data_IF_891582578919
#
_entry.id   IF_891582578919
#
_cell.length_a   1.000
_cell.length_b   1.000
_cell.length_c   1.000
_cell.angle_alpha   90.00
_cell.angle_beta   90.00
_cell.angle_gamma   90.00
#
_symmetry.space_group_name_H-M   'P 1'
#
loop_
_entity.id
_entity.type
_entity.pdbx_description
1 polymer ?
#
# COMPACT_ATOMS: atom_id res chain seq x y z
N UNK A 1 26.34 -0.46 19.51
CA UNK A 1 25.86 -1.96 18.47
C UNK A 1 25.85 -1.73 17.30
N UNK A 2 25.95 -2.18 16.39
CA UNK A 2 26.31 -1.93 14.87
C UNK A 2 25.11 -1.55 14.23
N UNK A 3 25.38 -0.63 13.37
CA UNK A 3 24.10 -0.21 12.51
C UNK A 3 23.15 -0.93 12.06
N UNK A 4 21.80 -1.25 11.91
CA UNK A 4 21.41 -2.71 11.55
C UNK A 4 21.37 -2.00 9.57
N UNK A 5 21.55 -3.62 8.89
CA UNK A 5 21.66 -3.77 7.75
C UNK A 5 20.47 -3.61 6.83
N UNK A 6 19.99 -3.32 6.03
CA UNK A 6 18.54 -2.74 5.17
C UNK A 6 19.00 -3.59 3.93
N UNK A 7 18.03 -4.15 3.20
CA UNK A 7 17.87 -4.59 2.13
C UNK A 7 16.57 -3.55 1.31
N UNK A 8 16.60 -3.48 0.54
CA UNK A 8 16.00 -2.69 -0.19
C UNK A 8 15.30 -3.74 -1.58
N UNK A 9 13.59 -3.98 -1.36
CA UNK A 9 12.74 -4.95 -2.18
C UNK A 9 12.62 -4.24 -3.31
N UNK A 10 12.47 -4.87 -4.00
CA UNK A 10 12.02 -3.71 -5.46
C UNK A 10 10.99 -5.02 -6.25
N UNK A 11 9.78 -4.47 -6.61
CA UNK A 11 8.76 -5.46 -6.97
C UNK A 11 8.34 -4.67 -8.22
N UNK A 12 8.71 -5.45 -9.47
CA UNK A 12 8.29 -5.25 -11.06
C UNK A 12 7.25 -6.47 -11.18
N UNK A 13 6.41 -5.57 -12.31
CA UNK A 13 5.54 -6.90 -13.32
C UNK A 13 5.60 -6.04 -14.55
N UNK A 14 5.66 -6.89 -15.67
CA UNK A 14 5.49 -6.35 -16.86
C UNK A 14 6.31 -4.85 -17.08
N UNK A 15 6.97 -4.30 -16.29
CA UNK A 15 7.08 -2.60 -16.30
C UNK A 15 8.86 -2.62 -16.26
N UNK A 16 9.63 -2.10 -16.90
CA UNK A 16 10.80 -1.94 -17.10
C UNK A 16 11.02 -0.36 -17.19
N UNK A 17 10.54 0.52 -17.69
CA UNK A 17 10.81 2.04 -17.68
C UNK A 17 11.30 2.57 -16.59
N UNK A 18 11.40 2.33 -15.62
CA UNK A 18 11.83 2.84 -14.68
C UNK A 18 12.47 2.31 -13.31
N UNK A 19 12.69 1.46 -13.26
CA UNK A 19 13.18 -0.19 -12.54
C UNK A 19 14.47 0.65 -12.33
N UNK A 20 15.40 0.80 -13.47
CA UNK A 20 16.90 1.34 -13.22
C UNK A 20 16.98 2.62 -12.20
N UNK A 21 16.05 3.46 -12.54
CA UNK A 21 16.20 4.17 -11.38
C UNK A 21 15.60 4.42 -9.72
N UNK A 22 14.64 3.39 -9.96
CA UNK A 22 13.94 2.68 -8.60
C UNK A 22 15.48 2.00 -8.05
N UNK A 23 15.60 0.80 -8.31
CA UNK A 23 17.07 -0.08 -8.09
C UNK A 23 18.49 0.96 -7.96
N UNK A 24 18.99 2.11 -8.85
CA UNK A 24 19.83 3.08 -8.75
C UNK A 24 19.91 3.90 -7.03
N UNK A 25 18.63 4.44 -6.87
CA UNK A 25 18.02 5.13 -5.80
C UNK A 25 18.54 4.32 -4.44
N UNK A 26 18.06 3.16 -4.57
CA UNK A 26 18.39 2.33 -3.30
C UNK A 26 19.88 2.23 -3.39
N UNK A 27 20.43 1.75 -4.43
CA UNK A 27 22.06 1.99 -3.79
C UNK A 27 22.90 2.98 -3.82
N UNK A 28 22.04 3.99 -4.27
CA UNK A 28 23.25 5.12 -4.17
C UNK A 28 22.91 5.71 -2.47
N UNK A 29 21.71 5.85 -2.43
CA UNK A 29 21.14 5.79 -0.79
C UNK A 29 21.70 4.87 0.44
N UNK A 30 22.59 3.78 -0.09
CA UNK A 30 23.47 3.09 0.30
C UNK A 30 22.85 1.78 1.32
N UNK A 31 21.98 1.28 0.59
CA UNK A 31 21.51 -0.05 1.41
C UNK A 31 22.82 -1.22 0.68
N UNK A 32 22.80 -1.62 1.74
CA UNK A 32 23.22 -2.98 2.14
C UNK A 32 23.15 -3.94 0.56
N UNK A 33 22.17 -4.16 0.15
CA UNK A 33 21.32 -5.46 -0.77
C UNK A 33 20.37 -4.98 -1.20
N UNK A 34 20.38 -5.04 -2.15
CA UNK A 34 19.05 -4.79 -3.36
C UNK A 34 18.69 -6.04 -3.56
N UNK A 35 16.90 -6.66 -3.73
CA UNK A 35 16.64 -7.72 -4.15
C UNK A 35 15.15 -7.12 -5.08
N UNK A 36 15.40 -7.56 -6.11
CA UNK A 36 14.47 -7.06 -7.21
C UNK A 36 13.80 -8.73 -7.64
N UNK A 37 12.22 -8.65 -7.48
CA UNK A 37 11.37 -9.06 -7.52
C UNK A 37 10.59 -9.36 -8.88
N UNK A 38 10.61 -10.06 -9.97
CA UNK A 38 9.91 -9.54 -11.43
C UNK A 38 9.55 -10.66 -11.93
N UNK A 39 9.00 -10.39 -12.90
CA UNK A 39 8.40 -11.69 -14.11
C UNK A 39 9.41 -11.67 -15.39
N UNK A 40 10.49 -11.06 -15.41
CA UNK A 40 10.90 -10.91 -16.36
C UNK A 40 12.07 -10.52 -16.44
N UNK A 41 13.66 -11.44 -17.29
CA UNK A 41 14.52 -11.31 -17.58
C UNK A 41 15.53 -10.56 -17.91
N UNK A 42 16.79 -10.06 -18.11
CA UNK A 42 17.46 -9.09 -18.32
C UNK A 42 18.38 -7.94 -17.56
N UNK A 43 19.45 -7.53 -17.76
CA UNK A 43 20.58 -6.76 -17.43
C UNK A 43 19.50 -5.53 -16.78
N UNK A 44 19.48 -4.98 -15.56
CA UNK A 44 19.15 -3.48 -15.23
C UNK A 44 20.05 -2.65 -15.78
N UNK A 45 19.95 -1.94 -16.22
CA UNK A 45 21.03 -0.78 -16.98
C UNK A 45 22.03 0.15 -15.97
N UNK A 46 23.09 0.30 -15.43
CA UNK A 46 23.96 0.71 -14.77
C UNK A 46 23.71 -0.05 -13.24
N UNK A 47 23.44 -0.92 -13.15
CA UNK A 47 23.15 -1.60 -11.86
C UNK A 47 23.58 -3.14 -11.65
N UNK A 48 24.54 -3.16 -13.23
CA UNK A 48 24.73 -5.27 -13.18
C UNK A 48 25.68 -5.37 -11.95
N UNK A 49 25.36 -6.84 -11.59
CA UNK A 49 26.69 -7.13 -10.38
C UNK A 49 25.77 -6.38 -8.94
N UNK A 50 24.85 -5.44 -8.72
CA UNK A 50 24.63 -4.51 -8.02
C UNK A 50 23.33 -5.46 -7.09
N UNK A 51 22.74 -6.20 -7.74
CA UNK A 51 21.36 -6.95 -7.03
C UNK A 51 21.34 -7.99 -7.43
N UNK A 52 20.34 -8.60 -6.33
CA UNK A 52 19.80 -10.07 -6.26
C UNK A 52 17.91 -10.09 -7.33
N UNK A 53 19.01 -11.09 -8.33
CA UNK A 53 17.26 -11.30 -8.93
C UNK A 53 16.56 -12.39 -8.66
N UNK A 54 15.30 -12.16 -8.27
CA UNK A 54 14.28 -13.12 -8.06
C UNK A 54 13.18 -13.72 -8.74
N UNK A 55 13.42 -14.15 -9.32
CA UNK A 55 11.76 -14.19 -10.54
C UNK A 55 10.77 -14.86 -9.70
N UNK A 56 9.30 -14.48 -10.02
CA UNK A 56 8.07 -14.42 -9.45
C UNK A 56 7.46 -13.83 -10.84
N UNK A 57 6.43 -14.71 -11.65
CA UNK A 57 5.26 -14.66 -12.10
C UNK A 57 4.04 -14.11 -12.35
N UNK A 58 4.09 -14.10 -11.12
CA UNK A 58 2.64 -14.35 -9.66
C UNK A 58 2.25 -12.69 -10.08
N UNK A 59 1.29 -12.15 -10.38
CA UNK A 59 1.17 -10.61 -10.34
C UNK A 59 0.89 -9.98 -9.23
N UNK A 60 0.55 -10.42 -8.22
CA UNK A 60 0.31 -10.04 -6.45
C UNK A 60 1.56 -9.76 -6.21
N UNK A 61 1.31 -8.18 -5.83
CA UNK A 61 2.30 -7.83 -5.23
C UNK A 61 2.40 -8.48 -3.85
N UNK A 62 1.60 -8.97 -3.07
CA UNK A 62 1.78 -9.77 -1.95
C UNK A 62 3.14 -10.86 -1.52
N UNK A 63 2.80 -11.56 -3.06
CA UNK A 63 3.87 -12.77 -3.28
C UNK A 63 5.32 -12.45 -3.64
N UNK A 64 4.94 -11.61 -4.64
CA UNK A 64 6.79 -10.64 -4.19
C UNK A 64 7.34 -10.26 -3.41
N UNK A 65 6.64 -9.27 -2.53
CA UNK A 65 7.26 -8.33 -0.98
C UNK A 65 7.58 -9.76 -0.24
N UNK A 66 6.52 -11.34 -0.22
CA UNK A 66 7.10 -12.03 0.47
C UNK A 66 8.52 -12.83 0.19
N UNK A 67 8.61 -13.07 -1.20
CA UNK A 67 9.73 -13.78 -1.79
C UNK A 67 10.97 -12.95 -1.34
N UNK A 68 10.81 -11.45 -1.91
CA UNK A 68 11.67 -10.04 -1.14
C UNK A 68 12.53 -10.78 0.22
N UNK A 69 11.19 -10.50 1.25
CA UNK A 69 11.76 -10.67 2.10
C UNK A 69 12.32 -12.33 2.51
N UNK A 70 11.25 -13.21 2.09
CA UNK A 70 12.34 -14.42 2.59
C UNK A 70 13.69 -14.57 2.02
N UNK A 71 14.02 -13.95 1.00
CA UNK A 71 15.30 -13.94 -0.17
C UNK A 71 16.48 -12.77 0.81
N UNK A 72 16.16 -11.65 1.34
CA UNK A 72 16.74 -10.77 1.77
C UNK A 72 17.69 -11.67 3.05
N UNK A 73 18.75 -10.62 2.56
CA UNK A 73 19.57 -11.58 4.37
C UNK A 73 20.08 -9.96 5.41
N UNK A 74 19.13 -9.10 5.04
CA UNK A 74 19.27 -7.78 6.05
C UNK A 74 18.78 -7.99 7.13
N UNK A 75 18.93 -6.98 8.63
CA UNK A 75 18.22 -6.80 9.60
C UNK A 75 16.73 -5.97 9.54
N UNK A 76 16.86 -5.42 8.42
CA UNK A 76 15.91 -4.45 8.06
C UNK A 76 15.37 -4.53 6.78
N UNK A 77 14.29 -4.42 6.67
CA UNK A 77 13.69 -4.41 4.69
C UNK A 77 12.73 -3.24 4.54
N UNK A 78 13.36 -2.51 3.46
CA UNK A 78 12.32 -1.73 3.24
C UNK A 78 12.05 -1.66 1.30
N UNK A 79 10.58 -1.58 1.52
CA UNK A 79 9.69 -2.18 0.00
C UNK A 79 10.08 -0.68 -1.05
N UNK A 80 10.17 -0.57 -1.94
CA UNK A 80 10.29 -0.13 -2.83
C UNK A 80 9.15 -0.36 -4.46
N UNK A 81 8.67 0.06 -4.95
CA UNK A 81 8.22 0.37 -6.41
C UNK A 81 9.15 0.45 -7.39
N UNK A 82 8.78 -0.75 -8.26
CA UNK A 82 9.73 -0.01 -10.04
C UNK A 82 9.25 0.98 -10.31
N UNK A 83 8.59 2.00 -10.03
CA UNK A 83 8.49 3.52 -10.61
C UNK A 83 8.55 4.84 -9.70
N UNK A 84 8.91 4.12 -8.35
CA UNK A 84 9.04 5.17 -6.96
C UNK A 84 10.97 5.18 -7.25
N UNK A 85 11.16 6.33 -6.12
CA UNK A 85 12.75 6.50 -5.78
C UNK A 85 12.80 6.84 -4.40
N UNK A 86 13.91 5.57 -3.76
CA UNK A 86 13.96 6.35 -2.69
C UNK A 86 14.45 7.51 -2.51
N UNK A 87 14.53 8.79 -1.44
CA UNK A 87 15.05 9.38 -1.21
C UNK A 87 17.15 9.46 -0.39
N UNK A 88 17.94 10.07 -0.21
CA UNK A 88 19.27 9.78 -0.29
C UNK A 88 19.50 9.70 1.56
N UNK A 89 18.62 10.38 2.20
CA UNK A 89 18.35 10.43 3.87
C UNK A 89 17.42 8.78 4.35
N UNK A 90 16.79 8.13 3.08
CA UNK A 90 16.05 7.14 3.73
C UNK A 90 16.87 6.08 4.69
N UNK A 91 18.28 5.32 3.97
CA UNK A 91 18.73 4.24 4.58
C UNK A 91 19.55 4.58 5.87
N UNK A 92 19.88 6.02 5.78
CA UNK A 92 20.20 6.32 7.04
C UNK A 92 19.23 6.81 8.23
N UNK A 93 18.16 7.25 8.25
CA UNK A 93 16.69 6.95 8.83
C UNK A 93 16.49 6.07 8.94
N UNK A 94 16.31 4.83 8.49
CA UNK A 94 15.74 3.31 8.67
C UNK A 94 16.75 2.76 9.58
N UNK A 95 18.35 3.12 9.84
CA UNK A 95 19.77 2.89 10.46
C UNK A 95 19.65 3.69 11.66
N UNK A 96 18.85 4.75 11.78
CA UNK A 96 18.81 5.28 13.08
C UNK A 96 17.43 5.04 14.39
N UNK A 97 16.48 4.60 13.47
CA UNK A 97 15.23 4.20 13.88
C UNK A 97 15.28 3.38 14.36
N UNK A 98 15.50 1.65 13.56
CA UNK A 98 16.05 0.28 13.72
C UNK A 98 17.19 0.50 15.00
N UNK A 99 18.03 1.62 14.81
CA UNK A 99 18.94 0.72 15.71
C UNK A 99 18.98 1.29 16.71
N UNK A 100 18.26 2.29 17.12
CA UNK A 100 17.65 3.02 18.18
C UNK A 100 17.02 2.25 19.31
N UNK A 101 16.01 1.25 18.59
CA UNK A 101 14.91 0.60 19.13
C UNK A 101 15.02 -0.88 18.89
N UNK A 102 15.35 -1.73 19.29
CA UNK A 102 14.95 -3.17 18.66
C UNK A 102 13.40 -3.44 18.75
N UNK A 103 13.07 -3.24 19.74
CA UNK A 103 11.36 -3.32 19.47
C UNK A 103 10.33 -2.72 18.62
N UNK A 104 10.88 -1.92 17.48
CA UNK A 104 10.76 -1.37 16.45
C UNK A 104 10.27 -2.12 15.52
N UNK A 105 9.18 -2.83 14.89
CA UNK A 105 8.80 -3.24 14.09
C UNK A 105 8.67 -3.05 12.66
N UNK A 106 7.91 -1.75 12.80
CA UNK A 106 7.26 -0.71 11.62
C UNK A 106 7.45 0.41 11.42
N UNK A 107 8.15 1.20 10.51
CA UNK A 107 8.32 1.88 9.87
C UNK A 107 7.64 2.84 9.02
N UNK A 108 6.69 3.51 8.88
CA UNK A 108 6.40 4.44 8.00
C UNK A 108 6.56 5.94 8.03
N UNK A 109 6.86 6.75 6.33
CA UNK A 109 6.79 7.78 6.42
C UNK A 109 6.18 8.85 5.37
N UNK A 110 5.97 9.63 4.78
CA UNK A 110 5.61 10.67 4.14
C UNK A 110 6.40 10.31 2.37
N UNK A 111 5.75 11.01 1.43
CA UNK A 111 5.84 10.86 0.30
C UNK A 111 6.09 12.50 -0.48
N UNK A 112 6.96 12.63 -1.86
CA UNK A 112 7.02 13.57 -2.49
C UNK A 112 6.47 13.26 -3.75
N UNK A 113 5.91 14.31 -4.41
CA UNK A 113 5.22 13.20 -5.60
C UNK A 113 5.87 14.03 -6.76
N UNK A 114 6.14 13.13 -7.69
CA UNK A 114 7.36 13.82 -9.02
C UNK A 114 6.26 13.14 -10.27
N UNK A 115 6.78 14.26 -11.40
CA UNK A 115 6.37 13.25 -12.40
C UNK A 115 6.63 12.69 -13.23
N UNK A 116 6.56 11.73 -14.69
CA UNK A 116 7.04 10.83 -15.09
C UNK A 116 8.75 10.93 -15.24
N UNK A 117 9.10 12.42 -15.66
CA UNK A 117 10.73 12.95 -15.95
C UNK A 117 11.74 12.96 -14.39
N UNK A 118 10.66 12.78 -13.22
CA UNK A 118 11.37 12.88 -11.92
C UNK A 118 11.17 14.63 -11.38
N UNK A 119 10.78 15.42 -12.04
CA UNK A 119 10.70 16.83 -11.33
C UNK A 119 9.25 16.69 -10.46
N UNK A 120 9.48 17.59 -9.58
CA UNK A 120 8.79 18.25 -8.42
C UNK A 120 6.84 18.29 -9.06
N UNK A 121 6.06 17.93 -8.46
CA UNK A 121 4.54 18.24 -9.01
C UNK A 121 3.91 18.77 -7.66
N UNK A 122 3.16 19.81 -7.67
CA UNK A 122 2.58 20.63 -6.91
C UNK A 122 1.29 19.86 -6.44
N UNK A 123 0.77 19.30 -7.28
CA UNK A 123 -0.45 18.23 -6.73
C UNK A 123 -0.49 17.46 -5.93
N UNK A 124 -0.92 17.37 -4.49
CA UNK A 124 -1.04 17.17 -3.27
C UNK A 124 -2.41 16.70 -3.06
N UNK A 125 -1.77 14.92 -2.60
CA UNK A 125 -3.02 14.04 -2.06
C UNK A 125 -2.62 14.12 -0.96
N UNK A 126 -3.78 15.06 0.27
CA UNK A 126 -3.20 15.26 1.50
C UNK A 126 -3.13 14.19 2.35
N UNK A 127 -3.49 12.81 1.87
CA UNK A 127 -2.87 11.64 2.48
C UNK A 127 -1.22 11.60 2.19
N UNK A 128 -0.61 12.22 1.38
CA UNK A 128 0.84 12.11 1.20
C UNK A 128 2.05 13.26 2.02
N UNK A 129 0.96 14.52 2.51
CA UNK A 129 2.01 15.20 3.32
C UNK A 129 1.55 15.36 4.77
N UNK A 130 2.33 15.53 4.95
CA UNK A 130 2.10 16.95 6.81
C UNK A 130 1.28 15.92 7.74
N UNK A 131 1.54 14.96 7.95
CA UNK A 131 1.52 14.08 9.35
C UNK A 131 2.14 14.30 10.35
N UNK A 132 1.84 14.73 11.24
CA UNK A 132 2.59 14.62 12.80
C UNK A 132 3.01 13.22 12.77
N UNK A 133 4.52 13.28 13.26
CA UNK A 133 5.57 12.30 13.77
C UNK A 133 4.59 12.01 14.61
N UNK A 134 4.43 10.07 14.81
CA UNK A 134 4.02 9.57 16.02
C UNK A 134 5.08 8.31 16.38
N UNK A 135 4.88 7.35 17.73
CA UNK A 135 5.57 6.35 18.38
C UNK A 135 4.76 5.70 18.94
N UNK A 136 4.40 4.36 19.00
CA UNK A 136 3.67 3.65 19.56
C UNK A 136 4.06 2.34 20.37
N UNK A 137 4.98 2.57 21.56
CA UNK A 137 5.39 1.16 22.15
C UNK A 137 4.37 0.24 22.35
N UNK A 138 3.36 0.48 22.28
CA UNK A 138 2.08 -0.37 22.86
C UNK A 138 1.06 0.33 22.32
N UNK A 139 0.28 -0.28 20.82
CA UNK A 139 -0.98 0.87 20.81
C UNK A 139 -2.02 -0.03 21.45
N UNK A 140 -2.98 1.07 22.19
CA UNK A 140 -4.25 1.03 22.66
C UNK A 140 -5.67 1.18 22.08
N UNK A 141 -6.59 1.00 22.43
CA UNK A 141 -7.59 1.49 22.22
C UNK A 141 -8.44 2.79 21.52
N UNK A 142 -7.51 3.15 21.78
CA UNK A 142 -7.43 4.86 22.03
C UNK A 142 -6.61 5.40 20.53
N UNK A 143 -5.61 4.93 20.62
CA UNK A 143 -4.31 4.88 19.80
C UNK A 143 -5.11 4.42 18.03
N UNK A 144 -5.40 2.62 18.59
CA UNK A 144 -6.09 2.45 17.35
C UNK A 144 -7.13 3.20 16.56
N UNK A 145 -8.13 3.84 17.59
CA UNK A 145 -9.15 4.32 16.73
C UNK A 145 -8.50 6.01 16.12
N UNK A 146 -7.57 6.28 16.70
CA UNK A 146 -6.96 7.74 16.10
C UNK A 146 -6.02 7.05 14.78
N UNK A 147 -5.32 6.09 14.88
CA UNK A 147 -4.61 5.95 13.78
C UNK A 147 -5.57 4.91 12.53
N UNK A 148 -6.66 4.57 12.91
CA UNK A 148 -7.85 4.21 11.90
C UNK A 148 -8.25 5.68 10.91
N UNK A 149 -8.89 6.98 12.05
CA UNK A 149 -9.11 7.67 11.68
C UNK A 149 -8.02 9.04 11.30
N UNK A 150 -6.59 8.82 11.17
CA UNK A 150 -5.91 9.66 10.14
C UNK A 150 -5.20 8.81 8.79
N UNK A 151 -5.80 7.48 8.82
CA UNK A 151 -5.14 6.73 7.53
C UNK A 151 -4.12 6.84 6.88
N UNK A 152 -3.30 6.43 8.26
CA UNK A 152 -1.25 6.09 8.21
C UNK A 152 -0.95 5.39 7.25
N UNK A 153 -1.47 4.25 6.55
CA UNK A 153 -0.95 3.06 5.38
C UNK A 153 -0.47 4.70 4.35
N UNK A 154 0.97 4.51 4.33
CA UNK A 154 1.68 5.13 2.95
C UNK A 154 1.30 4.79 1.70
N UNK A 155 2.48 4.64 0.64
CA UNK A 155 2.49 3.36 -0.31
C UNK A 155 3.42 2.04 0.03
N UNK A 156 3.60 1.63 -0.74
CA UNK A 156 4.50 0.30 -0.30
C UNK A 156 6.30 0.84 -0.18
N UNK A 157 6.34 1.95 -0.89
CA UNK A 157 7.47 2.57 -0.82
C UNK A 157 8.10 3.21 -0.06
N UNK A 158 7.10 3.62 0.74
CA UNK A 158 7.24 4.54 2.11
C UNK A 158 7.43 3.46 3.42
N UNK A 159 7.30 2.23 3.22
CA UNK A 159 6.82 0.92 4.15
C UNK A 159 8.51 0.73 4.32
N UNK A 160 8.76 0.33 5.84
CA UNK A 160 9.64 -0.31 6.27
C UNK A 160 9.35 -1.32 7.55
N UNK A 161 10.05 -2.81 7.54
CA UNK A 161 10.06 -3.24 8.25
C UNK A 161 11.20 -4.25 8.74
N UNK A 162 11.09 -4.57 10.30
CA UNK A 162 12.10 -5.65 10.78
C UNK A 162 12.24 -6.81 10.41
N UNK A 163 13.12 -7.31 9.73
CA UNK A 163 13.00 -9.01 8.67
C UNK A 163 12.28 -10.07 9.58
N UNK A 164 13.33 -9.83 10.62
CA UNK A 164 12.75 -11.11 11.39
C UNK A 164 11.37 -10.89 12.04
N UNK A 165 10.40 -10.00 12.24
CA UNK A 165 9.27 -10.06 12.31
C UNK A 165 8.64 -10.38 11.40
N UNK A 166 8.85 -9.97 10.05
CA UNK A 166 8.16 -10.05 8.87
C UNK A 166 7.91 -11.20 8.41
N UNK A 167 8.98 -12.26 8.75
CA UNK A 167 9.02 -13.42 8.07
C UNK A 167 8.19 -14.40 8.96
N UNK A 168 7.22 -13.93 10.10
CA UNK A 168 6.40 -13.78 10.63
C UNK A 168 5.06 -13.98 9.86
N UNK A 169 4.76 -12.99 8.98
CA UNK A 169 3.50 -12.54 8.42
C UNK A 169 3.32 -13.15 6.95
N UNK A 170 4.81 -13.58 6.02
CA UNK A 170 4.62 -13.59 4.87
C UNK A 170 3.72 -14.65 4.44
N UNK A 171 3.43 -15.87 5.02
CA UNK A 171 1.88 -16.50 4.58
C UNK A 171 0.93 -15.48 4.95
N UNK A 172 0.81 -14.76 5.35
CA UNK A 172 -0.72 -14.03 5.51
C UNK A 172 -0.89 -13.11 4.88
N UNK A 173 0.67 -12.39 4.23
CA UNK A 173 0.74 -12.01 3.39
C UNK A 173 0.29 -11.98 1.52
N UNK A 174 0.73 -13.52 1.32
CA UNK A 174 0.70 -13.89 0.22
C UNK A 174 -0.71 -13.82 0.27
N UNK A 175 -1.72 -14.51 0.88
CA UNK A 175 -3.08 -14.48 1.16
C UNK A 175 -3.99 -13.46 1.46
N UNK A 176 -3.36 -12.29 1.09
CA UNK A 176 -4.04 -11.11 0.94
C UNK A 176 -3.55 -10.61 -0.41
N UNK A 177 -2.24 -10.96 -1.13
CA UNK A 177 -1.64 -11.01 -1.96
C UNK A 177 -2.03 -9.03 -2.56
N UNK A 178 -2.52 -8.23 -2.21
CA UNK A 178 -2.82 -6.67 -2.68
C UNK A 178 -2.97 -5.57 -1.32
N UNK A 179 -2.79 -4.68 -1.46
CA UNK A 179 -3.26 -3.75 -0.42
C UNK A 179 -1.60 -4.20 0.67
N UNK A 180 -0.27 -4.40 -0.24
CA UNK A 180 0.42 -4.53 1.11
C UNK A 180 0.94 -3.34 2.54
N UNK A 181 1.49 -2.73 1.98
CA UNK A 181 1.59 -0.90 2.62
C UNK A 181 -0.20 -1.54 3.95
N UNK A 182 -0.84 -1.50 3.28
CA UNK A 182 -2.32 -1.83 4.94
C UNK A 182 -1.53 -2.98 5.49
N UNK A 183 -1.40 -4.14 4.85
CA UNK A 183 -1.17 -5.62 5.11
C UNK A 183 -0.19 -5.17 6.72
N UNK A 184 1.06 -4.71 6.22
CA UNK A 184 2.13 -4.48 7.07
C UNK A 184 1.62 -3.88 8.09
N UNK A 185 1.14 -2.42 7.77
CA UNK A 185 0.12 -1.71 8.71
C UNK A 185 -0.20 -2.52 9.83
N UNK A 186 -1.56 -2.94 9.37
CA UNK A 186 -2.42 -3.59 10.14
C UNK A 186 -1.79 -4.82 10.90
N UNK A 187 -0.61 -5.39 10.45
CA UNK A 187 0.14 -6.56 11.20
C UNK A 187 0.94 -6.01 12.43
N UNK A 188 1.50 -4.82 12.07
CA UNK A 188 2.29 -3.75 13.02
C UNK A 188 1.53 -3.89 14.46
N UNK A 189 -0.23 -2.88 14.07
CA UNK A 189 -0.69 -2.96 14.38
C UNK A 189 -1.04 -4.27 15.72
N UNK A 190 -1.34 -5.32 15.27
CA UNK A 190 -2.18 -7.20 15.43
C UNK A 190 -1.16 -7.30 16.29
N UNK A 191 0.15 -7.18 16.07
CA UNK A 191 1.36 -7.63 16.55
C UNK A 191 1.42 -7.40 18.08
N UNK A 192 1.45 -6.06 18.29
CA UNK A 192 1.73 -5.63 19.40
C UNK A 192 2.69 -5.16 20.42
N UNK A 193 3.53 -4.65 18.50
CA UNK A 193 4.81 -4.47 18.84
C UNK A 193 5.00 -3.35 18.48
N UNK A 194 6.49 -2.47 18.45
CA UNK A 194 6.21 -0.89 18.63
C UNK A 194 6.49 -0.84 16.85
N UNK A 195 5.86 0.56 16.80
CA UNK A 195 5.69 1.42 15.30
C UNK A 195 6.79 3.23 15.18
N UNK A 196 6.55 3.19 14.52
CA UNK A 196 6.80 4.34 14.51
C UNK A 196 6.92 5.14 12.73
N UNK A 197 6.44 6.33 13.10
CA UNK A 197 5.61 7.34 11.60
C UNK A 197 5.82 8.42 11.53
N UNK A 198 6.82 8.65 10.85
CA UNK A 198 7.49 9.77 10.59
C UNK A 198 6.60 10.91 9.17
N UNK A 199 6.55 12.20 9.80
CA UNK A 199 6.23 13.03 8.78
C UNK A 199 7.58 13.65 7.82
N UNK A 200 8.78 12.70 7.77
CA UNK A 200 9.86 12.97 6.82
C UNK A 200 9.41 12.47 5.31
N UNK A 201 9.89 13.23 4.56
CA UNK A 201 9.58 13.05 3.16
C UNK A 201 10.92 11.75 2.61
N UNK A 202 11.06 10.69 2.59
CA UNK A 202 12.05 10.05 2.14
C UNK A 202 11.74 8.83 0.90
N UNK A 203 10.76 9.58 0.17
CA UNK A 203 10.59 8.32 -1.32
C UNK A 203 10.20 9.86 -2.12
N UNK A 204 10.41 9.83 -3.16
CA UNK A 204 9.66 10.12 -4.56
C UNK A 204 8.66 9.61 -4.98
N UNK A 205 7.34 9.57 -5.16
CA UNK A 205 6.35 8.51 -5.55
C UNK A 205 6.37 9.37 -7.26
N UNK A 206 6.27 8.23 -7.66
CA UNK A 206 6.28 9.02 -9.66
C UNK A 206 4.87 8.96 -9.71
N UNK A 207 4.07 9.76 -10.29
CA UNK A 207 2.87 10.16 -11.06
C UNK A 207 3.15 10.01 -12.44
N UNK A 208 2.51 8.49 -13.11
CA UNK A 208 1.99 8.62 -14.97
C UNK A 208 0.74 7.70 -14.89
N UNK A 209 0.49 7.56 -15.93
CA UNK A 209 -0.55 6.65 -16.74
C UNK A 209 -0.91 5.32 -16.56
N UNK A 210 0.04 4.77 -16.06
CA UNK A 210 0.15 3.37 -15.26
C UNK A 210 0.52 2.80 -14.41
N UNK A 211 0.19 4.13 -13.38
CA UNK A 211 0.13 3.73 -11.85
C UNK A 211 -1.18 3.33 -11.83
N UNK A 212 -1.03 2.27 -10.87
CA UNK A 212 -2.33 1.39 -10.59
C UNK A 212 -3.68 1.86 -10.29
N UNK A 213 -3.86 3.00 -8.84
CA UNK A 213 -4.21 3.90 -8.88
C UNK A 213 -4.73 5.05 -9.67
N UNK A 214 -4.38 4.99 -10.50
CA UNK A 214 -4.37 6.36 -10.97
C UNK A 214 -5.54 6.38 -12.71
N UNK A 215 -6.91 6.24 -13.12
CA UNK A 215 -7.37 6.24 -13.59
C UNK A 215 -7.65 7.95 -14.67
N UNK A 216 -7.01 8.27 -14.49
CA UNK A 216 -6.76 10.12 -15.41
C UNK A 216 -6.60 9.42 -16.28
N UNK A 217 -7.94 10.04 -17.96
CA UNK A 217 -7.54 9.86 -18.73
C UNK A 217 -8.48 9.03 -19.59
N UNK A 218 -8.47 7.88 -18.86
CA UNK A 218 -8.94 7.02 -18.95
C UNK A 218 -10.55 7.02 -19.41
N UNK A 219 -10.90 6.21 -20.59
CA UNK A 219 -12.44 5.86 -20.96
C UNK A 219 -13.15 5.29 -20.01
N UNK A 220 -14.66 5.49 -20.33
CA UNK A 220 -15.39 5.19 -18.77
C UNK A 220 -15.26 3.86 -19.01
N UNK A 221 -15.29 2.90 -19.87
CA UNK A 221 -15.11 1.26 -20.45
C UNK A 221 -13.47 1.26 -19.23
N UNK A 222 -12.67 1.33 -19.55
CA UNK A 222 -11.07 1.42 -18.88
C UNK A 222 -11.08 1.71 -17.98
N UNK A 223 -11.54 2.67 -17.68
CA UNK A 223 -11.86 2.86 -15.83
C UNK A 223 -12.82 1.60 -15.09
N UNK A 224 -13.78 1.60 -16.05
CA UNK A 224 -14.51 0.32 -14.94
C UNK A 224 -14.29 -1.18 -15.06
N UNK A 225 -13.44 -1.33 -16.03
CA UNK A 225 -12.56 -2.40 -16.45
C UNK A 225 -11.59 -2.43 -15.24
N UNK A 226 -10.48 -1.26 -15.08
CA UNK A 226 -9.46 -1.31 -13.82
C UNK A 226 -9.71 -0.93 -12.66
N UNK A 227 -11.25 -0.49 -12.65
CA UNK A 227 -11.90 0.43 -11.02
C UNK A 227 -12.04 -1.47 -10.30
N UNK A 228 -12.96 -2.04 -11.11
CA UNK A 228 -13.26 -3.02 -10.90
C UNK A 228 -12.50 -4.13 -10.43
N UNK A 229 -11.58 -4.40 -11.05
CA UNK A 229 -10.50 -5.74 -10.85
C UNK A 229 -9.30 -4.90 -10.02
N UNK A 230 -9.12 -3.79 -9.96
CA UNK A 230 -8.90 -3.33 -8.00
C UNK A 230 -9.58 -3.60 -7.36
N UNK A 231 -10.60 -3.14 -7.48
CA UNK A 231 -11.76 -3.26 -6.37
C UNK A 231 -12.01 -4.88 -6.01
N UNK A 232 -11.96 -5.99 -6.95
CA UNK A 232 -11.63 -7.15 -6.66
C UNK A 232 -10.53 -7.49 -5.73
N UNK A 233 -9.14 -7.12 -6.00
CA UNK A 233 -8.42 -7.74 -5.64
C UNK A 233 -7.97 -6.91 -3.83
N UNK A 234 -8.59 -5.51 -3.73
CA UNK A 234 -8.63 -5.02 -2.41
C UNK A 234 -9.53 -5.74 -1.71
N UNK A 235 -11.09 -5.92 -1.78
CA UNK A 235 -11.99 -6.67 -1.61
C UNK A 235 -11.40 -8.03 -0.74
N UNK A 236 -10.52 -8.68 -1.50
CA UNK A 236 -9.96 -10.46 -0.95
C UNK A 236 -9.12 -9.63 0.08
N UNK A 237 -8.12 -8.57 -0.17
CA UNK A 237 -6.87 -8.48 1.00
C UNK A 237 -8.15 -7.64 2.23
N UNK A 238 -9.16 -7.01 1.72
CA UNK A 238 -9.40 -6.75 3.18
C UNK A 238 -10.05 -7.79 4.08
N UNK A 239 -10.82 -8.65 3.21
CA UNK A 239 -11.42 -10.01 3.68
C UNK A 239 -9.85 -10.59 4.46
N UNK A 240 -9.02 -11.15 4.00
CA UNK A 240 -7.75 -11.79 4.69
C UNK A 240 -7.46 -10.82 6.02
N UNK A 241 -7.68 -9.56 5.69
CA UNK A 241 -7.20 -8.68 7.48
C UNK A 241 -8.30 -8.28 8.14
N UNK A 242 -9.54 -8.66 7.85
CA UNK A 242 -10.67 -8.82 8.64
C UNK A 242 -10.57 -10.00 9.55
N UNK A 243 -10.15 -11.33 8.78
CA UNK A 243 -10.38 -12.26 9.55
C UNK A 243 -8.70 -12.62 10.54
N UNK A 244 -7.81 -11.87 10.00
CA UNK A 244 -6.77 -11.78 11.23
C UNK A 244 -7.10 -10.88 12.35
N UNK A 245 -7.46 -9.73 11.99
CA UNK A 245 -8.38 -9.08 12.98
C UNK A 245 -9.30 -9.56 13.87
N UNK A 246 -9.78 -9.89 13.64
CA UNK A 246 -11.44 -10.80 14.47
C UNK A 246 -10.49 -12.56 15.37
N UNK A 247 -9.20 -13.16 14.52
CA UNK A 247 -8.71 -14.30 15.27
C UNK A 247 -8.00 -13.74 16.18
N UNK A 248 -7.30 -12.65 16.48
CA UNK A 248 -6.84 -12.15 17.78
C UNK A 248 -7.19 -11.52 18.77
N UNK A 249 -6.95 -12.02 20.22
CA UNK A 249 -7.44 -11.50 21.04
C UNK A 249 -6.79 -9.81 21.34
N UNK A 250 -8.52 -9.01 21.94
CA UNK A 250 -7.51 -7.92 22.25
C UNK A 250 -8.53 -6.71 22.06
N UNK A 251 -8.66 -5.37 22.03
CA UNK A 251 -9.24 -4.22 22.44
C UNK A 251 -9.33 -4.11 20.57
N UNK A 252 -9.68 -4.22 19.67
CA UNK A 252 -9.24 -4.54 18.18
C UNK A 252 -11.08 -4.22 17.28
N UNK A 253 -11.47 -3.72 18.06
CA UNK A 253 -12.88 -3.63 17.58
C UNK A 253 -13.26 -2.46 16.63
N UNK A 254 -12.26 -0.94 16.83
CA UNK A 254 -12.24 -0.09 15.77
C UNK A 254 -11.08 -0.53 14.60
N UNK A 255 -10.61 -1.27 14.64
CA UNK A 255 -9.63 -1.85 13.31
C UNK A 255 -10.79 -2.77 12.27
N UNK A 256 -11.28 -4.21 13.55
CA UNK A 256 -11.66 -5.33 12.86
C UNK A 256 -13.02 -3.89 11.95
N UNK A 257 -13.83 -3.38 12.51
CA UNK A 257 -15.04 -2.50 12.44
C UNK A 257 -14.36 -2.27 10.41
N UNK A 258 -13.13 -1.24 10.85
CA UNK A 258 -13.04 -0.47 9.48
C UNK A 258 -12.60 -1.12 8.25
N UNK A 259 -12.19 -2.25 8.88
CA UNK A 259 -11.64 -3.30 7.85
C UNK A 259 -12.97 -4.14 6.93
N UNK A 260 -13.64 -4.31 7.96
CA UNK A 260 -15.07 -4.81 7.22
C UNK A 260 -15.69 -4.32 6.98
N UNK A 261 -16.02 -2.92 7.01
CA UNK A 261 -16.54 -1.68 6.50
C UNK A 261 -15.62 -1.61 4.90
N UNK A 262 -13.91 -2.00 4.98
CA UNK A 262 -13.17 -2.16 4.28
C UNK A 262 -14.14 -2.99 2.67
N UNK A 263 -14.33 -3.91 3.55
CA UNK A 263 -14.00 -5.32 3.00
C UNK A 263 -15.86 -4.97 1.98
N UNK A 264 -16.56 -4.73 2.77
CA UNK A 264 -17.86 -4.07 2.18
C UNK A 264 -18.24 -3.17 1.38
N UNK A 265 -17.08 -2.31 0.90
CA UNK A 265 -17.36 -1.38 0.15
C UNK A 265 -16.39 -1.60 -1.34
N UNK A 266 -15.41 -2.58 -1.36
CA UNK A 266 -14.51 -3.06 -2.14
C UNK A 266 -15.39 -4.07 -2.82
N UNK A 267 -15.85 -4.85 -2.34
CA UNK A 267 -17.23 -5.79 -2.64
C UNK A 267 -17.64 -5.07 -3.70
N UNK A 268 -18.54 -4.23 -3.24
CA UNK A 268 -19.95 -3.53 -3.67
C UNK A 268 -19.46 -2.19 -5.01
N UNK A 269 -18.24 -2.39 -5.02
CA UNK A 269 -17.07 -1.70 -6.15
C UNK A 269 -17.53 -2.73 -7.32
N UNK A 270 -16.86 -3.63 -6.89
CA UNK A 270 -16.03 -5.09 -7.81
C UNK A 270 -17.52 -5.79 -8.52
N UNK A 271 -18.27 -5.94 -7.98
CA UNK A 271 -20.01 -6.22 -8.63
C UNK A 271 -20.75 -5.08 -8.87
N UNK A 272 -20.76 -3.88 -8.77
CA UNK A 272 -21.38 -3.04 -9.59
C UNK A 272 -20.70 -2.80 -10.95
N UNK A 273 -19.28 -2.98 -11.39
CA UNK A 273 -18.43 -2.66 -12.22
C UNK A 273 -18.14 -3.70 -12.93
N UNK A 274 -18.35 -5.12 -12.27
CA UNK A 274 -18.38 -6.34 -13.01
C UNK A 274 -19.65 -6.68 -13.24
N UNK A 275 -20.95 -5.67 -12.97
CA UNK A 275 -21.73 -6.35 -13.24
C UNK A 275 -22.89 -7.02 -12.61
N UNK A 276 -22.78 -8.09 -11.58
CA UNK A 276 -22.88 -8.97 -10.74
C UNK A 276 -23.77 -9.14 -9.82
N UNK A 277 -24.84 -8.69 -9.61
CA UNK A 277 -26.10 -8.65 -8.59
C UNK A 277 -25.44 -7.27 -7.43
N UNK A 278 -25.25 -5.88 -8.42
CA UNK A 278 -25.06 -4.42 -7.83
C UNK A 278 -26.13 -4.10 -7.13
N UNK A 279 -27.47 -5.05 -6.77
CA UNK A 279 -28.21 -4.40 -6.22
C UNK A 279 -28.41 -4.79 -4.75
N UNK A 280 -27.99 -6.68 -4.82
CA UNK A 280 -27.68 -6.97 -3.81
C UNK A 280 -26.33 -6.77 -3.02
N UNK A 281 -25.65 -6.24 -3.28
CA UNK A 281 -24.40 -5.74 -3.14
C UNK A 281 -24.37 -3.95 -2.25
N UNK A 282 -25.38 -3.43 -3.24
CA UNK A 282 -25.69 -2.12 -2.32
C UNK A 282 -26.60 -2.52 -1.31
N UNK A 283 -27.36 -3.08 -1.52
CA UNK A 283 -28.12 -3.64 -0.41
C UNK A 283 -26.89 -3.96 1.23
N UNK A 284 -26.58 -5.00 0.95
CA UNK A 284 -24.99 -4.87 1.78
C UNK A 284 -24.61 -3.83 2.63
N UNK A 285 -24.07 -3.04 1.46
CA UNK A 285 -23.44 -1.83 2.36
C UNK A 285 -24.33 -0.86 2.81
N UNK A 286 -25.56 -0.62 2.80
CA UNK A 286 -26.82 0.11 3.14
C UNK A 286 -26.92 -0.80 4.81
N UNK A 287 -26.97 -2.26 4.99
CA UNK A 287 -27.18 -2.55 5.73
C UNK A 287 -26.22 -2.59 6.70
N UNK A 288 -24.61 -2.73 6.44
CA UNK A 288 -23.77 -2.32 7.65
C UNK A 288 -23.42 -1.14 7.57
N UNK A 289 -23.76 -0.41 7.54
CA UNK A 289 -24.03 0.95 7.46
C UNK A 289 -22.38 1.53 7.53
N UNK A 290 -21.71 1.63 6.72
CA UNK A 290 -20.35 2.75 6.46
C UNK A 290 -20.37 3.38 6.82
N UNK A 291 -19.18 3.50 7.99
CA UNK A 291 -18.93 5.06 8.67
C UNK A 291 -19.09 5.98 8.24
N UNK A 292 -18.97 7.19 8.47
CA UNK A 292 -19.45 8.91 8.07
C UNK A 292 -18.38 9.07 7.21
N UNK A 293 -17.55 8.58 7.21
CA UNK A 293 -16.20 8.69 6.04
C UNK A 293 -16.59 8.07 4.68
N UNK A 294 -17.44 6.69 4.37
CA UNK A 294 -17.55 6.47 3.39
C UNK A 294 -18.76 6.77 2.46
N UNK A 295 -19.03 8.04 2.84
CA UNK A 295 -20.49 8.48 2.38
C UNK A 295 -20.62 8.79 0.62
N UNK A 296 -19.85 8.89 0.23
CA UNK A 296 -19.10 8.53 -1.63
C UNK A 296 -19.86 6.94 -1.77
N UNK A 297 -19.70 5.80 -0.78
CA UNK A 297 -19.87 4.54 -1.40
C UNK A 297 -21.71 4.63 -1.13
N UNK A 298 -22.02 5.14 -0.23
CA UNK A 298 -23.20 5.11 0.35
C UNK A 298 -24.16 5.80 -0.64
N UNK A 299 -24.01 6.93 -0.79
CA UNK A 299 -24.68 7.96 -2.11
C UNK A 299 -24.34 6.54 -3.40
N UNK A 300 -23.12 6.17 -3.76
CA UNK A 300 -23.33 5.26 -4.96
C UNK A 300 -23.98 3.84 -4.45
N UNK A 301 -24.05 3.40 -3.33
CA UNK A 301 -25.08 2.29 -2.90
C UNK A 301 -26.77 2.58 -3.69
N UNK A 302 -26.87 4.03 -3.18
CA UNK A 302 -28.54 4.37 -3.43
C UNK A 302 -28.74 4.45 -4.26
N UNK A 303 -27.79 5.34 -5.58
CA UNK A 303 -28.36 5.39 -6.75
C UNK A 303 -28.14 3.84 -7.62
N UNK A 304 -27.15 2.85 -7.01
CA UNK A 304 -27.20 1.63 -7.40
C UNK A 304 -28.64 0.96 -7.36
N UNK A 305 -29.37 1.26 -6.32
CA UNK A 305 -30.66 0.79 -5.92
C UNK A 305 -31.44 0.78 -7.10
N UNK A 306 -31.64 1.90 -7.47
CA UNK A 306 -32.04 2.39 -8.69
C UNK A 306 -31.75 2.58 -10.02
N UNK A 307 -30.24 2.77 -10.52
CA UNK A 307 -30.19 2.86 -11.75
C UNK A 307 -28.25 2.30 -11.42
N UNK A 308 -28.30 0.81 -11.69
CA UNK A 308 -26.81 0.79 -11.91
C UNK A 308 -25.61 1.41 -12.44
N UNK A 309 -26.07 1.36 -13.88
CA UNK A 309 -25.61 2.38 -15.18
C UNK A 309 -25.66 3.85 -14.05
N UNK A 310 -26.67 4.22 -13.70
CA UNK A 310 -26.31 6.05 -12.92
C UNK A 310 -25.30 5.89 -12.10
N UNK A 311 -24.97 5.06 -11.20
CA UNK A 311 -24.09 4.77 -10.00
C UNK A 311 -22.75 4.64 -10.74
N UNK A 312 -22.33 3.93 -11.51
CA UNK A 312 -21.30 3.64 -12.57
C UNK A 312 -20.58 5.13 -12.96
N UNK A 313 -21.87 5.82 -13.65
CA UNK A 313 -21.20 6.98 -14.54
C UNK A 313 -21.19 8.06 -13.48
N UNK A 314 -21.44 7.93 -11.90
CA UNK A 314 -21.23 8.93 -10.70
C UNK A 314 -20.20 8.92 -10.50
N UNK A 315 -19.61 7.26 -9.97
CA UNK A 315 -18.10 7.13 -9.51
C UNK A 315 -17.53 7.75 -10.80
N UNK A 316 -17.57 7.15 -12.21
CA UNK A 316 -16.11 8.00 -13.45
C UNK A 316 -16.55 9.43 -12.88
N UNK A 317 -17.46 10.26 -12.76
CA UNK A 317 -17.55 11.84 -12.74
C UNK A 317 -16.52 11.73 -11.83
N UNK A 318 -16.81 11.56 -10.46
CA UNK A 318 -16.40 11.55 -9.20
C UNK A 318 -15.05 11.44 -8.99
N UNK A 319 -14.69 10.32 -9.54
CA UNK A 319 -12.68 9.81 -10.16
C UNK A 319 -12.60 11.02 -10.83
N UNK A 320 -12.58 11.50 -12.13
CA UNK A 320 -12.34 12.64 -12.77
C UNK A 320 -11.82 13.99 -11.81
N UNK A 321 -13.55 14.54 -11.63
CA UNK A 321 -13.36 15.49 -10.71
C UNK A 321 -11.71 15.62 -9.64
N UNK A 322 -11.61 14.47 -8.84
CA UNK A 322 -10.84 14.35 -8.00
C UNK A 322 -9.49 14.58 -8.71
N UNK A 323 -9.38 14.12 -9.68
CA UNK A 323 -7.66 14.20 -10.26
C UNK A 323 -7.89 15.97 -11.25
N UNK A 324 -9.24 16.66 -10.91
CA UNK A 324 -8.80 18.16 -11.92
C UNK A 324 -8.97 19.29 -10.55
N UNK A 325 -8.58 19.28 -9.62
CA UNK A 325 -8.44 20.29 -7.87
C UNK A 325 -7.08 20.03 -7.78
N UNK A 326 -6.37 18.80 -8.62
CA UNK A 326 -4.72 18.73 -8.26
C UNK A 326 -3.95 19.32 -9.73
#
# INVERSE_FOLDING_TARGET
MTAPSVTAVVTAHDRREFLARAVRSALDGGADEVVVVRNFSGPIEGCEGRYRDVPCDIPDTGEKEARGVEASTSDVVGFLDDDDEWEPAKVPRIREVFGRDPGVVYFVHCQRPIDRDGQPVTAVHPEIQGKDPARFAQVDRGDLQRLVDEVWPGNNSSTVVRRGWALEWVGSLRSAGWACDLFWFVAALLSGRELELSGETLVRLRLHERNMSQTRGATPEEFRRRHGESSARFARAYDVLTALARDRRGPRAPMTRFLAEGAVAFHFFADLEGGVRPRSAAWRVLWHGPGLRQRGVVGSALVALVTPAGARRLLYRTSERRWRLG
#
